data_IF_340609811577
#
_entry.id   IF_340609811577
#
_cell.length_a   1.000
_cell.length_b   1.000
_cell.length_c   1.000
_cell.angle_alpha   90.00
_cell.angle_beta   90.00
_cell.angle_gamma   90.00
#
_symmetry.space_group_name_H-M   'P 1'
#
loop_
_entity.id
_entity.type
_entity.pdbx_description
1 polymer ?
#
# COMPACT_ATOMS: atom_id res chain seq x y z
N UNK A 1 11.62 -7.33 14.34
CA UNK A 1 10.95 -7.61 13.69
C UNK A 1 11.70 -7.03 12.32
N UNK A 2 11.95 -7.44 11.17
CA UNK A 2 12.29 -6.85 9.64
C UNK A 2 11.38 -5.65 9.03
N UNK A 3 11.32 -4.72 8.20
CA UNK A 3 10.39 -4.64 7.09
C UNK A 3 9.11 -5.16 6.59
N UNK A 4 7.80 -5.40 6.73
CA UNK A 4 6.89 -6.38 6.41
C UNK A 4 6.97 -6.57 4.66
N UNK A 5 7.00 -7.25 4.03
CA UNK A 5 7.66 -7.68 2.80
C UNK A 5 6.21 -7.60 1.60
N UNK A 6 6.35 -6.88 0.52
CA UNK A 6 5.57 -6.39 -0.21
C UNK A 6 4.36 -7.84 -0.27
N UNK A 7 4.84 -8.41 -0.56
CA UNK A 7 4.02 -10.12 -0.47
C UNK A 7 2.65 -10.02 0.82
N UNK A 8 3.20 -9.73 2.10
CA UNK A 8 1.97 -8.87 3.10
C UNK A 8 0.66 -8.38 2.22
N UNK A 9 1.49 -7.14 2.19
CA UNK A 9 0.30 -6.02 1.46
C UNK A 9 -0.30 -6.39 0.17
N UNK A 10 0.22 -7.24 -0.18
CA UNK A 10 -0.22 -8.16 -1.78
C UNK A 10 -1.22 -9.09 -1.36
N UNK A 11 -0.70 -9.75 -0.06
CA UNK A 11 -2.11 -10.92 0.50
C UNK A 11 -3.09 -9.82 1.24
N UNK A 12 -3.27 -9.31 1.96
CA UNK A 12 -3.84 -8.31 2.43
C UNK A 12 -4.98 -7.12 1.47
N UNK A 13 -4.03 -7.15 0.37
CA UNK A 13 -5.34 -6.47 -0.62
C UNK A 13 -6.15 -7.73 -1.80
N UNK A 14 -5.33 -8.35 -1.42
CA UNK A 14 -6.42 -9.26 -2.03
C UNK A 14 -7.36 -9.86 -1.17
N UNK A 15 -7.09 -10.17 0.02
CA UNK A 15 -7.72 -10.76 0.63
C UNK A 15 -9.15 -9.28 1.01
N UNK A 16 -8.84 -8.26 1.09
CA UNK A 16 -9.75 -7.30 0.82
C UNK A 16 -10.98 -6.90 0.18
N UNK A 17 -9.94 -7.66 -1.29
CA UNK A 17 -11.02 -7.48 -2.35
C UNK A 17 -11.56 -8.71 -2.76
N UNK A 18 -11.58 -9.99 -1.81
CA UNK A 18 -12.60 -10.84 -1.59
C UNK A 18 -13.82 -10.23 -0.77
N UNK A 19 -13.86 -9.77 0.40
CA UNK A 19 -14.43 -9.20 1.26
C UNK A 19 -15.16 -7.98 0.58
N UNK A 20 -14.91 -7.12 -0.47
CA UNK A 20 -15.57 -6.26 -1.04
C UNK A 20 -16.74 -6.79 -1.94
N UNK A 21 -15.65 -7.80 -2.52
CA UNK A 21 -16.60 -8.58 -3.66
C UNK A 21 -18.21 -9.39 -3.17
N UNK A 22 -17.65 -9.66 -1.86
CA UNK A 22 -18.83 -10.79 -1.34
C UNK A 22 -19.77 -9.46 -0.67
N UNK A 23 -19.36 -8.43 -0.10
CA UNK A 23 -20.10 -7.33 0.29
C UNK A 23 -21.08 -7.43 -1.13
N UNK A 24 -20.44 -6.56 -2.22
CA UNK A 24 -21.36 -6.06 -3.34
C UNK A 24 -21.96 -7.24 -4.02
N UNK A 25 -22.31 -8.64 -3.75
CA UNK A 25 -23.17 -9.45 -3.91
C UNK A 25 -23.94 -9.32 -3.31
N UNK A 26 -23.49 -9.69 -1.77
CA UNK A 26 -24.88 -9.58 -0.77
C UNK A 26 -25.97 -8.45 -0.72
N UNK A 27 -25.13 -6.74 -0.32
CA UNK A 27 -25.83 -5.87 -0.40
C UNK A 27 -26.93 -5.23 -2.07
N UNK A 28 -26.16 -5.35 -2.71
CA UNK A 28 -26.79 -4.82 -3.95
C UNK A 28 -27.20 -6.06 -4.93
N UNK A 29 -26.55 -7.29 -4.63
CA UNK A 29 -27.34 -8.59 -5.73
C UNK A 29 -26.80 -8.73 -7.25
N UNK A 30 -25.43 -7.99 -6.77
CA UNK A 30 -23.90 -8.30 -8.14
C UNK A 30 -23.86 -9.32 -8.15
N UNK A 31 -23.29 -9.90 -9.43
CA UNK A 31 -22.90 -11.05 -9.65
C UNK A 31 -21.49 -11.24 -9.24
N UNK A 32 -21.73 -12.61 -7.99
CA UNK A 32 -20.39 -13.23 -7.27
C UNK A 32 -19.09 -13.56 -8.17
N UNK A 33 -19.23 -14.18 -8.99
CA UNK A 33 -17.70 -14.16 -9.59
C UNK A 33 -17.93 -13.51 -11.23
N UNK A 34 -18.09 -12.34 -11.11
CA UNK A 34 -17.42 -11.48 -12.27
C UNK A 34 -16.11 -11.40 -12.62
N UNK A 35 -14.94 -12.10 -13.02
CA UNK A 35 -13.94 -12.24 -13.12
C UNK A 35 -13.39 -10.80 -13.53
N UNK A 36 -13.83 -9.65 -14.05
CA UNK A 36 -13.69 -8.35 -14.67
C UNK A 36 -13.99 -7.59 -13.18
N UNK A 37 -14.66 -7.28 -12.78
CA UNK A 37 -15.03 -7.23 -11.30
C UNK A 37 -14.42 -7.32 -10.33
N UNK A 38 -13.80 -8.31 -10.41
CA UNK A 38 -13.04 -8.59 -9.20
C UNK A 38 -11.68 -8.17 -10.07
N UNK A 39 -11.00 -8.66 -11.10
CA UNK A 39 -9.81 -8.02 -11.56
C UNK A 39 -9.58 -6.36 -11.17
N UNK A 40 -10.92 -5.77 -11.60
CA UNK A 40 -10.74 -4.19 -11.52
C UNK A 40 -10.49 -3.63 -10.02
N UNK A 41 -11.10 -4.69 -8.69
CA UNK A 41 -11.38 -4.27 -7.35
C UNK A 41 -9.84 -4.93 -6.78
N UNK A 42 -9.48 -5.66 -7.32
CA UNK A 42 -8.31 -6.03 -6.38
C UNK A 42 -6.73 -5.36 -6.74
N UNK A 43 -6.72 -4.91 -8.38
CA UNK A 43 -6.02 -4.10 -9.08
C UNK A 43 -6.38 -2.31 -8.20
N UNK A 44 -7.59 -1.85 -7.73
CA UNK A 44 -7.67 -0.80 -7.42
C UNK A 44 -7.00 -0.75 -5.46
N UNK A 45 -7.45 -2.09 -5.13
CA UNK A 45 -7.13 -1.76 -3.86
C UNK A 45 -5.75 -2.28 -3.69
N UNK A 46 -5.27 -2.79 -4.70
CA UNK A 46 -3.55 -3.16 -4.87
C UNK A 46 -2.45 -2.21 -4.48
N UNK A 47 -3.21 -1.02 -5.74
CA UNK A 47 -2.74 0.51 -5.72
C UNK A 47 -2.82 1.32 -4.38
N UNK A 48 -3.92 1.27 -3.83
CA UNK A 48 -3.87 2.12 -2.70
C UNK A 48 -3.13 1.40 -1.42
N UNK A 49 -3.27 0.06 -1.57
CA UNK A 49 -2.12 -0.17 -0.35
C UNK A 49 -1.24 -0.38 -0.81
N UNK A 50 -0.41 -0.43 -1.69
CA UNK A 50 1.19 -0.12 -2.13
C UNK A 50 1.26 1.07 -2.04
N UNK A 51 0.43 1.90 -2.31
CA UNK A 51 0.99 3.31 -1.82
C UNK A 51 1.08 3.54 -0.99
N UNK A 52 -0.15 3.45 0.25
CA UNK A 52 -0.15 3.56 1.53
C UNK A 52 1.19 2.62 2.13
N UNK A 53 1.31 2.06 1.69
CA UNK A 53 3.25 1.16 2.17
C UNK A 53 4.14 1.60 1.97
N UNK A 54 4.32 2.35 0.56
CA UNK A 54 5.46 3.03 0.23
C UNK A 54 5.42 4.80 1.45
N UNK A 55 4.12 5.41 1.35
CA UNK A 55 4.09 6.84 2.07
C UNK A 55 4.56 5.89 3.77
N UNK A 56 4.19 4.58 4.23
CA UNK A 56 4.58 4.38 5.90
C UNK A 56 5.99 4.12 5.51
N UNK A 57 6.61 3.74 4.61
CA UNK A 57 8.45 3.59 4.84
C UNK A 57 8.59 4.84 4.94
N UNK A 58 8.58 5.75 3.99
CA UNK A 58 9.03 7.12 3.80
C UNK A 58 9.11 7.73 5.33
N UNK A 59 7.79 7.76 5.70
CA UNK A 59 7.29 8.48 6.93
C UNK A 59 8.46 7.33 8.33
N UNK A 60 8.42 6.19 8.14
CA UNK A 60 9.36 5.28 9.14
C UNK A 60 10.71 5.96 8.65
N UNK A 61 11.27 5.98 7.83
CA UNK A 61 12.90 6.60 7.72
C UNK A 61 12.93 7.90 7.75
N UNK A 62 12.28 8.28 7.73
CA UNK A 62 12.73 9.92 8.81
C UNK A 62 12.04 10.09 9.70
N UNK A 63 11.03 9.08 10.32
CA UNK A 63 10.66 9.31 12.01
C UNK A 63 12.12 8.40 12.84
N UNK A 64 12.21 7.47 12.74
CA UNK A 64 13.44 6.42 12.91
C UNK A 64 14.92 7.07 12.78
N UNK A 65 15.43 7.78 11.64
CA UNK A 65 16.78 8.03 11.71
C UNK A 65 16.58 9.24 10.69
N UNK A 66 15.95 10.29 11.95
CA UNK A 66 16.40 11.60 11.51
C UNK A 66 17.63 12.50 11.10
N UNK A 67 18.56 11.85 11.79
CA UNK A 67 19.59 12.30 11.52
C UNK A 67 20.40 11.95 10.51
N UNK A 68 19.79 10.99 9.66
CA UNK A 68 20.33 10.96 8.61
C UNK A 68 19.65 10.96 7.33
N UNK A 69 18.50 11.02 7.40
CA UNK A 69 17.16 11.29 6.21
C UNK A 69 16.39 12.59 6.55
N UNK A 70 16.03 13.14 5.45
CA UNK A 70 15.03 14.36 5.23
C UNK A 70 13.96 13.82 4.48
N UNK A 71 12.84 14.47 4.92
CA UNK A 71 11.53 14.23 3.91
C UNK A 71 11.77 14.39 2.68
N UNK A 72 11.46 13.94 1.74
CA UNK A 72 11.80 14.30 0.23
C UNK A 72 10.05 14.39 -0.32
N UNK A 73 9.49 14.68 0.48
CA UNK A 73 7.90 14.61 -0.43
C UNK A 73 7.16 13.58 0.20
N UNK A 74 5.76 12.69 0.19
CA UNK A 74 5.16 11.98 0.82
C UNK A 74 5.89 10.48 0.61
N UNK A 75 6.33 10.14 -0.70
CA UNK A 75 6.88 8.79 -1.15
C UNK A 75 8.56 8.83 -0.97
N UNK A 76 9.01 9.78 -0.40
CA UNK A 76 10.23 9.57 -0.58
C UNK A 76 11.13 10.45 0.54
N UNK A 77 12.28 9.96 0.49
CA UNK A 77 13.26 10.71 1.44
C UNK A 77 14.91 10.92 1.20
N UNK A 78 15.43 11.77 1.59
CA UNK A 78 16.78 12.40 0.98
C UNK A 78 17.64 11.89 2.33
N UNK A 79 19.08 11.86 1.63
CA UNK A 79 20.28 12.14 2.63
C UNK A 79 20.63 13.22 3.67
N UNK A 80 20.33 13.42 4.59
CA UNK A 80 20.82 14.99 5.07
C UNK A 80 22.07 15.73 4.76
N UNK A 81 22.93 14.90 4.49
CA UNK A 81 24.40 15.00 4.26
C UNK A 81 24.80 14.91 2.86
N UNK A 82 23.68 15.94 2.50
CA UNK A 82 23.92 15.94 0.88
C UNK A 82 24.38 17.68 0.59
N UNK A 83 25.20 17.89 1.79
CA UNK A 83 25.74 19.47 1.50
C UNK A 83 27.08 19.06 2.18
N UNK A 84 27.80 18.02 1.62
CA UNK A 84 29.35 18.40 2.36
C UNK A 84 30.33 17.48 1.53
N UNK A 85 30.08 18.32 -0.13
CA UNK A 85 31.39 18.50 -1.05
C UNK A 85 32.03 20.00 -0.97
#
# INVERSE_FOLDING_TARGET
EGWKPVSSVLAYSLLLGVGDRFLAWGLFGGQLLSVWGFIVHTVVIGIITLTAHRIAIARRMVNQYPWLYERAGPFAWRDRTGTAD
#
